data_IF_479751300044
#
_entry.id   IF_479751300044
#
_cell.length_a   1.000
_cell.length_b   1.000
_cell.length_c   1.000
_cell.angle_alpha   90.00
_cell.angle_beta   90.00
_cell.angle_gamma   90.00
#
_symmetry.space_group_name_H-M   'P 1'
#
loop_
_entity.id
_entity.type
_entity.pdbx_description
1 polymer ?
#
# COMPACT_ATOMS: atom_id res chain seq x y z
N UNK A 1 -2.70 -12.00 -2.63
CA UNK A 1 -1.54 -12.39 -1.81
C UNK A 1 -1.83 -12.41 -0.64
N UNK A 2 -2.44 -13.66 -0.09
CA UNK A 2 -2.89 -13.13 1.31
C UNK A 2 -1.50 -12.90 2.54
N UNK A 3 -1.64 -12.01 3.58
CA UNK A 3 -0.37 -12.10 4.95
C UNK A 3 -0.92 -13.78 5.41
N UNK A 4 0.20 -14.25 5.70
CA UNK A 4 -0.52 -15.27 7.15
C UNK A 4 -0.16 -14.74 8.16
N UNK A 5 -0.80 -15.46 9.07
CA UNK A 5 -1.48 -14.97 10.47
C UNK A 5 -0.07 -14.10 11.25
N UNK A 6 1.27 -14.84 10.85
CA UNK A 6 2.65 -14.54 11.48
C UNK A 6 3.23 -13.39 10.92
N UNK A 7 2.99 -13.26 9.48
CA UNK A 7 3.19 -12.00 8.71
C UNK A 7 2.55 -10.80 9.08
N UNK A 8 1.53 -10.81 9.04
CA UNK A 8 0.66 -9.88 9.85
C UNK A 8 0.81 -9.70 11.27
N UNK A 9 0.76 -10.22 11.95
CA UNK A 9 1.64 -9.84 13.29
C UNK A 9 2.94 -9.27 13.48
N UNK A 10 3.78 -9.49 12.11
CA UNK A 10 5.00 -9.04 12.45
C UNK A 10 4.87 -7.31 12.01
N UNK A 11 4.26 -7.58 10.91
CA UNK A 11 3.29 -6.22 10.47
C UNK A 11 3.21 -4.78 11.33
N UNK A 12 2.07 -5.44 11.98
CA UNK A 12 1.61 -4.92 13.28
C UNK A 12 2.85 -4.45 14.30
N UNK A 13 2.92 -4.90 14.69
CA UNK A 13 4.42 -4.50 15.27
C UNK A 13 5.52 -3.78 14.83
N UNK A 14 5.46 -4.01 14.00
CA UNK A 14 6.68 -2.45 12.95
C UNK A 14 5.62 -1.11 13.35
N UNK A 15 4.81 -1.64 12.71
CA UNK A 15 3.56 -0.28 12.98
C UNK A 15 3.33 0.70 14.29
N UNK A 16 3.23 -0.65 15.14
CA UNK A 16 2.83 0.00 16.21
C UNK A 16 4.37 0.39 17.13
N UNK A 17 5.64 -0.44 16.81
CA UNK A 17 6.97 0.10 17.33
C UNK A 17 7.68 1.80 16.67
N UNK A 18 6.93 2.03 15.63
CA UNK A 18 7.36 3.23 14.95
C UNK A 18 5.93 4.37 15.45
N UNK A 19 4.44 3.78 16.06
CA UNK A 19 3.30 5.00 16.24
C UNK A 19 3.94 5.96 17.51
N UNK A 20 3.91 7.35 17.00
CA UNK A 20 4.03 8.20 17.73
C UNK A 20 5.67 8.38 17.87
N UNK A 21 6.72 7.78 17.06
CA UNK A 21 7.86 7.46 17.41
C UNK A 21 8.68 8.31 16.37
N UNK A 22 8.01 7.82 15.05
CA UNK A 22 8.77 7.94 13.35
C UNK A 22 7.77 7.69 12.41
N UNK A 23 7.85 8.52 11.35
CA UNK A 23 7.16 8.76 10.24
C UNK A 23 7.00 6.91 9.14
N UNK A 24 5.90 6.88 8.86
CA UNK A 24 5.31 5.59 8.19
C UNK A 24 5.35 6.12 7.40
N UNK A 25 5.63 5.83 5.82
CA UNK A 25 5.08 6.34 4.39
C UNK A 25 4.90 4.35 3.97
N UNK A 26 3.08 4.30 3.69
CA UNK A 26 2.46 3.35 3.09
C UNK A 26 1.98 3.51 1.40
N UNK A 27 2.23 2.91 0.73
CA UNK A 27 1.36 2.63 -0.97
C UNK A 27 0.53 1.36 -0.93
N UNK A 28 -0.36 1.37 -0.98
CA UNK A 28 -1.51 0.70 -1.81
C UNK A 28 -2.15 0.62 -2.51
N UNK A 29 -2.56 0.10 -3.84
CA UNK A 29 -3.18 -0.70 -4.60
C UNK A 29 -4.28 -0.67 -4.21
N UNK A 30 -5.16 -1.15 -3.09
CA UNK A 30 -6.38 -1.60 -2.60
C UNK A 30 -6.54 -0.17 -1.92
N UNK A 31 -7.89 -0.17 -1.24
CA UNK A 31 -8.75 0.88 -0.40
C UNK A 31 -8.49 0.20 0.99
N UNK A 32 -8.95 1.14 1.62
CA UNK A 32 -8.52 0.39 2.79
C UNK A 32 -10.03 -0.96 3.47
N UNK A 33 -11.00 -0.98 2.56
CA UNK A 33 -11.66 -1.69 2.49
C UNK A 33 -11.47 -3.41 1.86
N UNK A 34 -10.55 -3.28 1.18
CA UNK A 34 -10.06 -4.17 0.58
C UNK A 34 -8.73 -4.80 1.10
N UNK A 35 -8.41 -4.22 2.37
CA UNK A 35 -7.06 -5.26 3.79
C UNK A 35 -8.03 -6.20 4.10
N UNK A 36 -9.04 -6.12 4.18
CA UNK A 36 -9.64 -7.61 4.94
C UNK A 36 -9.09 -9.11 4.41
N UNK A 37 -9.18 -8.52 2.84
CA UNK A 37 -8.12 -10.03 2.11
C UNK A 37 -6.81 -9.71 2.14
N UNK A 38 -6.14 -9.27 2.48
CA UNK A 38 -4.79 -9.22 3.13
C UNK A 38 -4.55 -9.34 3.97
N UNK A 39 -4.88 -8.98 4.42
CA UNK A 39 -5.00 -9.21 6.17
C UNK A 39 -6.11 -10.17 7.01
N UNK A 40 -6.06 -10.87 7.20
CA UNK A 40 -7.07 -12.29 7.49
C UNK A 40 -7.90 -12.41 9.09
N UNK A 41 -6.97 -11.84 9.63
CA UNK A 41 -7.84 -11.03 11.07
C UNK A 41 -8.35 -9.88 10.50
N UNK A 42 -9.53 -9.64 10.75
CA UNK A 42 -10.19 -8.11 10.60
C UNK A 42 -10.17 -7.54 11.76
N UNK A 43 -9.82 -8.06 12.99
CA UNK A 43 -9.55 -6.82 14.46
C UNK A 43 -7.70 -6.50 14.19
N UNK A 44 -7.11 -7.11 13.47
CA UNK A 44 -5.77 -6.67 12.98
C UNK A 44 -5.90 -5.61 11.90
N UNK A 45 -6.58 -5.80 10.93
CA UNK A 45 -6.39 -4.73 10.38
C UNK A 45 -7.23 -3.26 10.62
N UNK A 46 -8.20 -3.71 11.12
CA UNK A 46 -8.67 -2.48 11.64
C UNK A 46 -8.26 -1.34 12.31
N UNK A 47 -7.48 -2.55 13.40
CA UNK A 47 -6.07 -1.83 14.13
C UNK A 47 -5.14 -1.17 13.52
N UNK A 48 -4.40 -1.79 12.54
CA UNK A 48 -3.74 -0.83 11.72
C UNK A 48 -4.45 -0.24 10.55
N UNK A 49 -5.35 -0.06 10.14
CA UNK A 49 -6.11 1.48 9.79
C UNK A 49 -6.18 2.52 10.28
N UNK A 50 -6.90 2.35 11.38
CA UNK A 50 -6.74 3.04 13.01
C UNK A 50 -5.49 3.89 13.18
N UNK A 51 -4.68 3.00 13.61
CA UNK A 51 -3.24 3.66 14.03
C UNK A 51 -2.79 4.50 12.57
N UNK A 52 -2.44 4.73 11.49
CA UNK A 52 -2.33 4.91 10.46
C UNK A 52 -3.25 6.26 9.67
N UNK A 53 -4.65 6.41 10.10
CA UNK A 53 -5.20 7.27 9.74
C UNK A 53 -5.16 8.29 11.04
N UNK A 54 -4.87 8.04 12.65
CA UNK A 54 -4.99 8.73 13.50
C UNK A 54 -4.11 10.23 13.11
N UNK A 55 -3.02 9.94 12.62
CA UNK A 55 -1.96 11.35 11.99
C UNK A 55 -1.45 11.20 11.38
N UNK A 56 -1.86 11.16 10.00
CA UNK A 56 -1.23 10.36 8.91
C UNK A 56 -2.26 11.23 7.94
N UNK A 57 -1.89 11.74 6.82
CA UNK A 57 -2.41 12.14 5.06
C UNK A 57 -2.56 11.19 4.31
N UNK A 58 -3.45 10.96 3.72
CA UNK A 58 -4.04 10.33 2.67
C UNK A 58 -3.59 11.34 1.57
N UNK A 59 -2.85 10.35 0.54
CA UNK A 59 -2.75 11.04 -0.81
C UNK A 59 -2.94 9.87 -1.92
N UNK A 60 -4.17 9.69 -2.47
CA UNK A 60 -5.10 9.58 -3.80
C UNK A 60 -3.77 9.73 -5.29
N UNK A 61 -3.04 8.92 -5.68
CA UNK A 61 -2.53 9.20 -6.28
C UNK A 61 -2.76 8.86 -8.22
N UNK A 62 -4.33 8.37 -8.13
CA UNK A 62 -4.81 7.92 -9.13
C UNK A 62 -4.74 6.86 -9.66
N UNK A 63 -4.70 6.17 -11.15
CA UNK A 63 -4.94 5.63 -11.68
C UNK A 63 -3.97 5.57 -13.37
N UNK A 64 -3.19 6.29 -13.44
CA UNK A 64 -2.22 6.38 -14.44
C UNK A 64 -1.11 5.40 -14.22
N UNK A 65 -0.87 4.45 -14.98
CA UNK A 65 -0.08 3.77 -15.20
C UNK A 65 1.49 4.27 -16.01
N UNK A 66 2.79 4.92 -15.30
CA UNK A 66 3.87 5.37 -15.49
C UNK A 66 4.86 4.51 -16.55
N UNK A 67 4.11 3.70 -16.03
CA UNK A 67 5.27 2.14 -17.07
C UNK A 67 4.47 2.06 -18.38
N UNK A 68 3.33 1.70 -18.25
CA UNK A 68 2.34 1.48 -19.70
C UNK A 68 2.46 2.83 -20.53
N UNK A 69 2.73 3.70 -19.90
CA UNK A 69 2.57 5.28 -20.63
C UNK A 69 4.08 5.30 -21.38
N UNK A 70 5.58 4.87 -20.66
CA UNK A 70 6.57 4.82 -20.78
C UNK A 70 7.30 3.34 -22.31
N UNK A 71 5.95 2.55 -22.14
CA UNK A 71 5.99 1.32 -23.21
C UNK A 71 5.38 1.69 -23.98
N UNK A 72 4.40 2.28 -24.20
CA UNK A 72 3.44 2.99 -25.18
C UNK A 72 4.38 3.53 -26.32
N UNK A 73 4.58 4.72 -25.38
CA UNK A 73 5.76 5.46 -25.80
C UNK A 73 6.98 4.88 -26.59
N UNK A 74 7.56 4.17 -26.07
CA UNK A 74 8.77 3.31 -27.09
C UNK A 74 8.62 2.36 -28.10
N UNK A 75 7.21 1.78 -27.86
CA UNK A 75 6.49 0.96 -29.51
C UNK A 75 6.46 2.27 -30.31
N UNK A 76 5.85 3.38 -30.11
CA UNK A 76 5.44 4.35 -30.81
C UNK A 76 6.86 5.25 -31.52
N UNK A 77 7.94 4.84 -31.37
CA UNK A 77 8.95 5.34 -31.64
C UNK A 77 9.22 4.83 -33.20
N UNK A 78 9.31 5.25 -34.54
CA UNK A 78 9.43 4.66 -35.53
C UNK A 78 11.13 4.49 -35.46
N UNK A 79 11.13 3.14 -35.70
CA UNK A 79 12.39 2.80 -36.04
C UNK A 79 13.28 3.66 -37.01
N UNK A 80 14.45 4.51 -36.46
CA UNK A 80 15.11 4.98 -37.30
C UNK A 80 15.47 4.61 -38.79
N UNK A 81 15.47 4.64 -39.45
CA UNK A 81 15.84 3.36 -40.70
C UNK A 81 16.65 4.82 -41.26
#
# INVERSE_FOLDING_TARGET
MELDRHGAELLFQVLTEREEKNSVAIASNESFGGWTKTFTDPRLCAAIVDRLTFNGTIIETGTDSYRLASTRARTEQPAAG
#
